data_IF_257744515753
#
_entry.id   IF_257744515753
#
_cell.length_a   1.000
_cell.length_b   1.000
_cell.length_c   1.000
_cell.angle_alpha   90.00
_cell.angle_beta   90.00
_cell.angle_gamma   90.00
#
_symmetry.space_group_name_H-M   'P 1'
#
loop_
_entity.id
_entity.type
_entity.pdbx_description
1 polymer ?
#
# COMPACT_ATOMS: atom_id res chain seq x y z
N UNK A 1 17.68 42.48 40.23
CA UNK A 1 18.85 41.94 39.98
C UNK A 1 18.70 40.42 39.21
N UNK A 2 19.07 40.49 37.91
CA UNK A 2 19.20 39.76 36.95
C UNK A 2 19.83 38.44 37.84
N UNK A 3 19.28 36.63 37.57
CA UNK A 3 20.69 35.89 37.96
C UNK A 3 19.06 34.85 36.99
N UNK A 4 19.36 34.36 36.06
CA UNK A 4 20.78 33.60 34.68
C UNK A 4 20.56 32.36 35.83
N UNK A 5 20.18 31.38 34.54
CA UNK A 5 19.98 30.33 34.29
C UNK A 5 20.39 28.64 35.06
N UNK A 6 19.77 27.76 34.50
CA UNK A 6 20.12 26.56 34.28
C UNK A 6 19.18 25.15 33.37
N UNK A 7 19.35 24.84 32.68
CA UNK A 7 18.94 23.73 31.85
C UNK A 7 19.42 22.73 32.20
N UNK A 8 18.38 21.88 32.29
CA UNK A 8 18.88 20.21 32.40
C UNK A 8 17.91 19.29 33.09
N UNK A 9 17.36 18.02 32.45
CA UNK A 9 17.89 17.47 31.29
C UNK A 9 16.88 16.85 30.65
N UNK A 10 16.55 16.67 29.53
CA UNK A 10 15.12 15.84 28.68
C UNK A 10 16.05 14.47 28.58
N UNK A 11 14.68 13.43 29.20
CA UNK A 11 15.04 11.74 29.13
C UNK A 11 14.27 11.86 27.52
N UNK A 12 14.60 10.39 26.87
CA UNK A 12 14.08 10.13 25.77
C UNK A 12 14.61 10.47 24.67
N UNK A 13 15.83 9.50 24.02
CA UNK A 13 16.12 9.13 22.44
C UNK A 13 16.89 7.91 22.76
N UNK A 14 15.92 6.53 22.88
CA UNK A 14 16.95 5.20 22.62
C UNK A 14 15.19 4.15 22.21
N UNK A 15 15.33 4.46 21.10
CA UNK A 15 14.07 3.94 20.37
C UNK A 15 13.96 3.67 18.40
N UNK A 16 15.57 4.09 17.94
CA UNK A 16 15.34 3.98 16.25
C UNK A 16 15.88 2.96 15.80
N UNK A 17 15.78 1.38 16.79
CA UNK A 17 16.99 0.67 15.81
C UNK A 17 15.94 -0.65 14.95
N UNK A 18 14.60 -0.63 16.29
CA UNK A 18 13.84 -1.71 15.64
C UNK A 18 12.51 -1.70 14.44
N UNK A 19 12.18 -0.25 14.63
CA UNK A 19 11.53 0.32 13.45
C UNK A 19 11.86 -0.14 12.01
N UNK A 20 13.43 0.16 11.66
CA UNK A 20 13.54 0.10 10.41
C UNK A 20 13.46 -1.52 9.80
N UNK A 21 13.58 -2.30 10.70
CA UNK A 21 13.47 -3.78 9.93
C UNK A 21 12.04 -4.19 9.69
N UNK A 22 11.16 -3.47 11.06
CA UNK A 22 9.80 -3.83 10.23
C UNK A 22 8.92 -3.80 9.89
N UNK A 23 9.66 -2.06 8.92
CA UNK A 23 9.16 -1.69 7.47
C UNK A 23 9.63 -2.01 6.26
N UNK A 24 10.93 -2.38 6.69
CA UNK A 24 11.13 -3.26 5.55
C UNK A 24 10.17 -4.49 5.17
N UNK A 25 9.56 -4.98 5.97
CA UNK A 25 9.02 -6.30 6.23
C UNK A 25 7.47 -5.80 5.03
N UNK A 26 7.02 -5.46 5.49
CA UNK A 26 5.56 -4.30 5.04
C UNK A 26 5.87 -3.83 3.73
N UNK A 27 7.02 -3.07 3.36
CA UNK A 27 7.12 -3.11 2.09
C UNK A 27 7.22 -3.98 1.04
N UNK A 28 7.78 -4.81 1.86
CA UNK A 28 8.01 -6.41 0.76
C UNK A 28 6.67 -6.77 0.81
N UNK A 29 5.71 -7.00 1.78
CA UNK A 29 4.62 -7.31 1.50
C UNK A 29 3.70 -6.39 0.50
N UNK A 30 3.46 -5.16 0.53
CA UNK A 30 2.92 -4.66 -0.13
C UNK A 30 3.34 -3.88 -1.78
N UNK A 31 4.61 -4.56 -1.94
CA UNK A 31 5.18 -4.96 -3.19
C UNK A 31 4.49 -6.38 -3.49
N UNK A 32 4.39 -7.02 -3.22
CA UNK A 32 3.86 -8.66 -3.42
C UNK A 32 2.80 -8.31 -3.41
N UNK A 33 1.99 -7.74 -2.74
CA UNK A 33 0.45 -7.68 -3.27
C UNK A 33 0.53 -6.78 -4.83
N UNK A 34 1.16 -6.02 -4.96
CA UNK A 34 1.13 -4.97 -6.28
C UNK A 34 1.22 -5.64 -7.08
N UNK A 35 2.66 -6.73 -7.33
CA UNK A 35 2.95 -7.40 -8.16
C UNK A 35 1.86 -8.55 -8.47
N UNK A 36 1.44 -9.22 -7.61
CA UNK A 36 0.25 -10.08 -7.72
C UNK A 36 -0.67 -9.63 -9.09
N UNK A 37 -1.50 -8.42 -8.12
CA UNK A 37 -2.50 -7.62 -9.04
C UNK A 37 -1.95 -7.07 -10.38
N UNK A 38 -0.40 -6.47 -10.61
CA UNK A 38 -0.55 -6.37 -11.47
C UNK A 38 0.06 -7.74 -13.12
N UNK A 39 0.62 -9.37 -12.27
CA UNK A 39 0.32 -10.58 -12.83
C UNK A 39 -1.42 -10.51 -13.63
N UNK A 40 -2.43 -10.39 -12.73
CA UNK A 40 -3.81 -10.32 -12.66
C UNK A 40 -3.71 -9.53 -14.06
N UNK A 41 -3.66 -8.43 -13.79
CA UNK A 41 -4.20 -7.61 -14.91
C UNK A 41 -3.10 -7.61 -16.04
N UNK A 42 -1.95 -8.51 -16.37
CA UNK A 42 -1.18 -9.06 -17.00
C UNK A 42 -2.08 -9.81 -17.97
N UNK A 43 -2.63 -10.79 -17.64
CA UNK A 43 -3.61 -11.91 -17.92
C UNK A 43 -4.63 -11.47 -19.03
N UNK A 44 -5.32 -10.36 -18.20
CA UNK A 44 -6.35 -9.79 -19.67
C UNK A 44 -5.90 -8.64 -20.61
N UNK A 45 -5.03 -7.90 -19.98
CA UNK A 45 -4.61 -6.87 -20.40
C UNK A 45 -4.53 -6.52 -22.16
N UNK A 46 -4.19 -7.68 -22.73
CA UNK A 46 -4.25 -8.11 -24.28
C UNK A 46 -5.74 -8.39 -24.70
N UNK A 47 -6.69 -8.79 -23.99
CA UNK A 47 -8.07 -9.07 -24.29
C UNK A 47 -9.10 -7.68 -23.62
N UNK A 48 -8.30 -6.47 -23.20
CA UNK A 48 -8.95 -5.04 -22.48
C UNK A 48 -8.45 -4.42 -23.88
N UNK A 49 -7.37 -4.95 -24.83
CA UNK A 49 -6.66 -3.91 -25.60
C UNK A 49 -7.48 -4.30 -26.76
N UNK A 50 -7.66 -5.73 -27.12
CA UNK A 50 -8.64 -6.09 -28.47
C UNK A 50 -7.49 -6.68 -29.16
N UNK A 51 -6.12 -7.17 -28.43
CA UNK A 51 -4.89 -8.00 -29.01
C UNK A 51 -5.97 -9.30 -29.20
N UNK A 52 -6.52 -9.61 -28.18
CA UNK A 52 -7.17 -11.52 -27.65
C UNK A 52 -8.34 -11.35 -27.95
N UNK A 53 -8.82 -12.25 -28.15
CA UNK A 53 -10.37 -12.40 -27.86
C UNK A 53 -11.03 -12.80 -26.71
N UNK A 54 -12.14 -12.19 -26.25
CA UNK A 54 -12.78 -12.08 -25.15
C UNK A 54 -12.37 -13.62 -24.90
N UNK A 55 -12.23 -14.10 -23.37
CA UNK A 55 -12.60 -15.25 -22.97
C UNK A 55 -13.15 -15.06 -21.58
N UNK A 56 -14.44 -15.09 -21.11
CA UNK A 56 -15.30 -14.71 -20.13
C UNK A 56 -14.36 -15.60 -18.96
N UNK A 57 -13.78 -16.82 -19.11
CA UNK A 57 -13.46 -17.69 -17.92
C UNK A 57 -11.83 -16.97 -17.54
N UNK A 58 -11.12 -16.75 -18.61
CA UNK A 58 -9.95 -15.46 -18.06
C UNK A 58 -10.54 -14.81 -17.30
N UNK A 59 -11.29 -13.92 -18.16
CA UNK A 59 -11.41 -13.00 -17.44
C UNK A 59 -11.80 -12.68 -16.42
N UNK A 60 -12.63 -13.95 -15.79
CA UNK A 60 -13.97 -14.00 -14.77
C UNK A 60 -12.22 -14.22 -13.91
N UNK A 61 -11.57 -14.97 -13.68
CA UNK A 61 -10.50 -15.60 -12.96
C UNK A 61 -9.48 -14.54 -12.60
N UNK A 62 -9.13 -13.95 -13.71
CA UNK A 62 -8.02 -12.63 -12.97
C UNK A 62 -9.06 -11.51 -12.20
N UNK A 63 -10.50 -10.98 -12.53
CA UNK A 63 -11.05 -10.71 -11.85
C UNK A 63 -11.38 -11.04 -10.38
N UNK A 64 -11.57 -12.35 -10.07
CA UNK A 64 -11.73 -12.97 -8.56
C UNK A 64 -10.59 -12.32 -8.06
N UNK A 65 -8.85 -12.62 -8.78
CA UNK A 65 -7.74 -12.49 -8.02
C UNK A 65 -7.73 -11.26 -7.94
N UNK A 66 -8.07 -9.81 -8.52
CA UNK A 66 -7.91 -8.70 -8.57
C UNK A 66 -8.95 -8.49 -6.95
N UNK A 67 -9.89 -8.82 -6.93
CA UNK A 67 -10.88 -8.45 -5.79
C UNK A 67 -10.22 -9.07 -4.44
N UNK A 68 -9.57 -10.57 -4.50
CA UNK A 68 -8.79 -11.24 -3.11
C UNK A 68 -8.03 -10.16 -2.60
N UNK A 69 -6.93 -9.14 -3.93
CA UNK A 69 -5.30 -9.05 -3.57
C UNK A 69 -6.12 -7.82 -2.94
N UNK A 70 -7.30 -7.13 -3.42
CA UNK A 70 -7.95 -5.75 -3.11
C UNK A 70 -8.15 -5.79 -1.76
N UNK A 71 -9.14 -6.56 -1.21
CA UNK A 71 -9.77 -6.98 -0.20
C UNK A 71 -8.22 -7.39 0.92
N UNK A 72 -7.02 -7.58 0.65
CA UNK A 72 -6.33 -7.83 1.60
C UNK A 72 -5.18 -6.10 1.83
N UNK A 73 -5.79 -5.07 0.89
CA UNK A 73 -5.25 -3.99 0.84
C UNK A 73 -5.59 -3.31 2.02
N UNK A 74 -4.26 -3.47 3.10
CA UNK A 74 -5.13 -2.84 4.05
C UNK A 74 -4.08 -1.24 4.56
N UNK A 75 -4.57 0.03 4.12
CA UNK A 75 -3.74 1.06 4.12
C UNK A 75 -3.35 1.06 5.62
N UNK A 76 -3.69 0.56 6.62
CA UNK A 76 -3.13 0.44 8.46
C UNK A 76 -2.27 -0.36 8.22
N UNK A 77 -2.27 -1.72 8.07
CA UNK A 77 -1.45 -2.39 7.68
C UNK A 77 -0.17 -2.33 7.31
N UNK A 78 -0.30 -1.86 5.72
CA UNK A 78 0.69 -1.53 4.98
C UNK A 78 1.24 -0.79 4.67
N UNK A 79 0.73 0.12 4.86
CA UNK A 79 1.38 1.86 4.88
C UNK A 79 1.80 2.03 6.16
N UNK A 80 2.09 2.05 7.46
CA UNK A 80 2.44 2.44 8.66
C UNK A 80 3.51 3.76 8.44
N UNK A 81 3.51 4.87 9.19
CA UNK A 81 3.95 5.67 9.27
C UNK A 81 5.76 5.49 9.15
N UNK A 82 6.38 5.87 8.71
CA UNK A 82 7.89 5.75 8.66
C UNK A 82 7.98 4.74 7.75
N UNK A 83 7.50 4.28 6.99
CA UNK A 83 7.49 3.39 5.69
C UNK A 83 7.73 3.64 4.39
N UNK A 84 7.54 5.41 4.04
CA UNK A 84 8.33 6.10 3.22
C UNK A 84 9.41 6.22 2.98
N UNK A 85 10.50 5.21 3.17
CA UNK A 85 11.58 5.13 3.16
C UNK A 85 12.26 3.66 2.93
N UNK A 86 13.73 3.51 1.77
CA UNK A 86 13.84 2.48 1.87
C UNK A 86 13.65 2.11 0.29
N UNK A 87 13.42 0.95 -0.04
CA UNK A 87 13.28 0.34 -1.10
C UNK A 87 11.71 0.68 -1.46
N UNK A 88 11.83 2.15 -1.60
CA UNK A 88 9.67 2.05 -1.42
C UNK A 88 9.40 3.45 -2.79
N UNK A 89 8.52 3.15 -3.83
CA UNK A 89 8.09 4.07 -4.48
C UNK A 89 6.61 5.06 -4.31
N UNK A 90 6.47 4.34 -3.09
CA UNK A 90 5.58 5.14 -2.21
C UNK A 90 5.45 6.61 -1.79
N UNK A 91 4.73 7.38 -2.46
CA UNK A 91 5.18 8.78 -2.47
C UNK A 91 4.53 9.67 -1.16
N UNK A 92 5.47 10.50 -0.41
CA UNK A 92 5.31 10.94 1.31
C UNK A 92 3.61 11.47 1.13
N UNK A 93 3.42 11.78 -0.13
CA UNK A 93 2.06 12.27 0.19
C UNK A 93 0.89 11.40 0.77
N UNK A 94 0.78 9.72 0.48
CA UNK A 94 0.14 8.43 1.30
C UNK A 94 -0.30 9.38 3.01
N UNK A 95 1.23 9.50 3.27
CA UNK A 95 1.18 10.01 4.79
C UNK A 95 0.38 11.58 5.32
N UNK A 96 0.73 12.39 4.19
CA UNK A 96 0.31 13.69 4.32
C UNK A 96 -0.92 14.00 3.99
N UNK A 97 -2.18 13.02 3.01
CA UNK A 97 -3.25 13.03 2.69
C UNK A 97 -3.60 11.94 2.89
N UNK A 98 -3.35 11.07 4.28
CA UNK A 98 -4.56 9.58 4.30
C UNK A 98 -5.69 9.28 4.13
N UNK A 99 -6.48 10.49 4.21
CA UNK A 99 -7.60 10.31 4.28
C UNK A 99 -8.33 9.89 2.51
N UNK A 100 -7.17 10.79 1.64
CA UNK A 100 -7.71 10.49 0.11
C UNK A 100 -7.11 9.19 -0.04
N UNK A 101 -5.80 8.88 0.31
CA UNK A 101 -4.97 7.34 0.06
C UNK A 101 -5.98 6.22 0.53
N UNK A 102 -6.92 6.56 1.88
CA UNK A 102 -7.74 5.35 2.16
C UNK A 102 -8.87 5.34 1.38
N UNK A 103 -9.37 6.46 1.20
CA UNK A 103 -10.95 6.85 -0.23
C UNK A 103 -10.60 6.32 -1.36
N UNK A 104 -9.12 6.21 -1.43
CA UNK A 104 -8.53 5.66 -3.17
C UNK A 104 -8.63 3.87 -3.03
N UNK A 105 -8.12 3.62 -1.90
CA UNK A 105 -7.79 2.28 -2.07
C UNK A 105 -9.64 1.83 -1.60
N UNK A 106 -10.52 2.45 -0.94
CA UNK A 106 -11.94 2.09 -0.09
C UNK A 106 -12.85 1.81 -1.64
N UNK A 107 -12.32 2.54 -2.67
CA UNK A 107 -13.19 2.29 -3.94
C UNK A 107 -12.52 1.44 -4.85
N UNK A 108 -11.17 1.30 -4.64
CA UNK A 108 -10.46 0.20 -5.45
C UNK A 108 -11.13 -1.37 -4.99
N UNK A 109 -11.22 -1.35 -3.37
CA UNK A 109 -12.03 -2.51 -2.95
C UNK A 109 -13.89 -2.79 -3.90
N UNK A 110 -14.46 -1.74 -3.62
CA UNK A 110 -15.44 -1.73 -4.06
C UNK A 110 -15.99 -1.97 -5.41
N UNK A 111 -14.74 -1.51 -6.56
CA UNK A 111 -14.90 -1.37 -8.09
C UNK A 111 -14.47 -2.76 -8.40
N UNK A 112 -13.68 -3.87 -7.57
CA UNK A 112 -12.93 -4.77 -7.88
C UNK A 112 -14.42 -6.14 -7.25
N UNK A 113 -15.11 -5.73 -5.91
CA UNK A 113 -15.58 -6.28 -5.82
C UNK A 113 -17.22 -6.11 -6.17
N UNK A 114 -17.58 -5.33 -7.43
CA UNK A 114 -18.45 -5.26 -8.33
C UNK A 114 -18.34 -5.39 -9.37
N UNK A 115 -16.57 -5.69 -10.09
CA UNK A 115 -16.55 -6.46 -11.05
C UNK A 115 -16.81 -8.42 -10.77
N UNK A 116 -17.08 -8.38 -9.66
CA UNK A 116 -17.06 -10.20 -9.35
C UNK A 116 -17.87 -10.31 -9.15
N UNK A 117 -19.33 -9.66 -8.87
CA UNK A 117 -21.16 -9.74 -8.48
C UNK A 117 -21.60 -10.21 -9.81
#
# INVERSE_FOLDING_TARGET
MKRLIAFSAAPFLALAVFAATANADVIADRQALMKDQGKAIGSIAPIAKGEKPFDAATVMTALKKLNDDAQKLDPATLFPAGSDTGDTTASPKIWEDNAAFVAAVDKYKADTAAAVA
#
